data_IF_058287060826
#
_entry.id   IF_058287060826
#
_cell.length_a   1.000
_cell.length_b   1.000
_cell.length_c   1.000
_cell.angle_alpha   90.00
_cell.angle_beta   90.00
_cell.angle_gamma   90.00
#
_symmetry.space_group_name_H-M   'P 1'
#
loop_
_entity.id
_entity.type
_entity.pdbx_description
1 polymer ?
#
# COMPACT_ATOMS: atom_id res chain seq x y z
N UNK A 1 -19.83 -5.92 26.69
CA UNK A 1 -19.75 -7.45 26.25
C UNK A 1 -20.48 -8.07 25.69
N UNK A 2 -20.47 -8.99 24.86
CA UNK A 2 -20.92 -9.74 24.35
C UNK A 2 -21.09 -9.87 22.25
N UNK A 3 -20.59 -10.44 21.43
CA UNK A 3 -21.14 -11.00 20.80
C UNK A 3 -20.67 -12.06 20.31
N UNK A 4 -20.23 -13.13 20.88
CA UNK A 4 -19.72 -14.40 20.31
C UNK A 4 -20.86 -15.15 19.40
N UNK A 5 -22.18 -15.21 19.75
CA UNK A 5 -22.86 -15.90 19.07
C UNK A 5 -23.52 -15.10 17.64
N UNK A 6 -23.63 -13.86 18.14
CA UNK A 6 -24.07 -13.27 16.61
C UNK A 6 -23.35 -13.33 15.48
N UNK A 7 -21.97 -13.29 15.70
CA UNK A 7 -20.59 -13.44 14.93
C UNK A 7 -20.54 -14.52 14.35
N UNK A 8 -20.99 -15.71 14.68
CA UNK A 8 -21.15 -17.33 14.10
C UNK A 8 -21.93 -17.10 13.62
N UNK A 9 -23.21 -16.26 14.08
CA UNK A 9 -24.70 -16.76 12.89
C UNK A 9 -24.26 -15.92 11.18
N UNK A 10 -23.47 -14.77 11.71
CA UNK A 10 -23.62 -14.06 10.26
C UNK A 10 -22.81 -14.87 9.63
N UNK A 11 -21.20 -15.42 10.12
CA UNK A 11 -20.46 -16.09 9.43
C UNK A 11 -21.04 -17.64 8.91
N UNK A 12 -21.65 -18.14 9.33
CA UNK A 12 -22.45 -19.55 8.96
C UNK A 12 -23.20 -18.91 7.58
N UNK A 13 -24.00 -17.62 7.29
CA UNK A 13 -24.75 -17.06 6.72
C UNK A 13 -24.40 -17.09 5.56
N UNK A 14 -22.69 -16.26 5.48
CA UNK A 14 -22.29 -15.52 4.74
C UNK A 14 -21.50 -16.40 3.72
N UNK A 15 -21.28 -17.64 4.22
CA UNK A 15 -20.78 -18.74 4.09
C UNK A 15 -21.69 -19.61 3.05
N UNK A 16 -22.80 -19.73 3.53
CA UNK A 16 -24.01 -20.65 2.91
C UNK A 16 -24.45 -19.62 1.75
N UNK A 17 -24.11 -18.34 1.49
CA UNK A 17 -24.20 -17.62 0.21
C UNK A 17 -23.34 -17.34 -0.49
N UNK A 18 -22.00 -18.53 -0.30
CA UNK A 18 -21.19 -18.56 -1.23
C UNK A 18 -19.88 -17.28 -0.65
N UNK A 19 -20.05 -16.75 0.14
CA UNK A 19 -18.90 -15.82 0.59
C UNK A 19 -17.83 -15.95 1.28
N UNK A 20 -16.75 -15.55 1.02
CA UNK A 20 -15.29 -15.41 1.58
C UNK A 20 -15.48 -14.89 3.17
N UNK A 21 -15.09 -15.50 4.00
CA UNK A 21 -15.48 -15.04 5.74
C UNK A 21 -14.24 -15.31 5.92
N UNK A 22 -13.51 -14.30 6.63
CA UNK A 22 -12.24 -13.67 7.58
C UNK A 22 -12.03 -15.21 8.31
N UNK A 23 -10.99 -15.75 8.43
CA UNK A 23 -10.40 -16.52 9.35
C UNK A 23 -10.30 -15.64 10.41
N UNK A 24 -10.08 -16.29 11.91
CA UNK A 24 -9.38 -15.54 13.01
C UNK A 24 -8.05 -15.43 13.48
N UNK A 25 -7.35 -16.15 12.55
CA UNK A 25 -6.19 -15.58 12.75
C UNK A 25 -5.45 -14.26 11.82
N UNK A 26 -6.38 -13.48 10.99
CA UNK A 26 -6.38 -12.13 10.19
C UNK A 26 -7.32 -11.29 11.28
N UNK A 27 -7.52 -11.60 11.84
CA UNK A 27 -8.31 -10.39 12.74
C UNK A 27 -7.64 -10.08 14.21
N UNK A 28 -6.52 -9.13 14.14
CA UNK A 28 -5.58 -8.45 14.99
C UNK A 28 -6.73 -8.05 16.32
N UNK A 29 -6.32 -8.54 17.42
CA UNK A 29 -6.42 -7.74 18.94
C UNK A 29 -6.48 -6.14 18.92
N UNK A 30 -6.94 -5.80 19.45
CA UNK A 30 -7.00 -4.36 20.00
C UNK A 30 -5.71 -3.91 20.16
N UNK A 31 -5.10 -4.42 21.57
CA UNK A 31 -3.16 -4.48 21.26
C UNK A 31 -2.56 -4.72 20.20
N UNK A 32 -2.87 -5.44 19.05
CA UNK A 32 -1.81 -6.05 18.19
C UNK A 32 -2.51 -4.47 17.14
N UNK A 33 -3.48 -4.24 16.94
CA UNK A 33 -3.60 -2.81 16.13
C UNK A 33 -2.99 -1.33 17.13
N UNK A 34 -3.03 -1.64 17.92
CA UNK A 34 -2.38 -0.27 18.91
C UNK A 34 -0.62 -0.39 18.34
N UNK A 35 -0.11 -1.44 18.83
CA UNK A 35 1.28 -1.99 17.71
C UNK A 35 1.39 -1.70 16.64
N UNK A 36 0.71 -2.00 15.82
CA UNK A 36 0.70 -1.63 14.33
C UNK A 36 0.46 -0.12 13.93
N UNK A 37 -0.41 0.76 15.24
CA UNK A 37 -0.61 2.17 14.96
C UNK A 37 0.86 2.74 15.21
N UNK A 38 1.62 2.39 16.23
CA UNK A 38 3.05 3.09 16.24
C UNK A 38 3.71 2.44 15.93
N UNK A 39 3.90 1.25 15.19
CA UNK A 39 4.45 1.46 13.28
C UNK A 39 4.26 2.12 13.15
N UNK A 40 3.31 2.61 12.47
CA UNK A 40 2.69 3.11 11.37
C UNK A 40 3.09 4.88 11.29
N UNK A 41 2.87 5.12 13.02
CA UNK A 41 3.91 6.70 12.92
C UNK A 41 5.19 6.58 12.89
N UNK A 42 5.72 5.69 12.90
CA UNK A 42 7.42 5.44 12.60
C UNK A 42 7.34 5.98 10.98
N UNK A 43 6.54 5.19 10.08
CA UNK A 43 6.63 4.82 8.93
C UNK A 43 6.32 6.21 8.27
N UNK A 44 5.22 7.40 8.70
CA UNK A 44 4.98 8.50 8.45
C UNK A 44 5.78 9.69 8.31
N UNK A 45 6.82 9.19 9.83
CA UNK A 45 7.83 10.01 10.58
C UNK A 45 8.94 10.21 9.09
N UNK A 46 9.26 9.11 8.74
CA UNK A 46 10.05 8.74 7.54
C UNK A 46 9.80 9.33 6.46
N UNK A 47 8.38 8.95 6.12
CA UNK A 47 8.25 9.74 4.77
C UNK A 47 7.88 11.00 4.48
N UNK A 48 7.35 12.07 5.96
CA UNK A 48 8.03 13.13 5.98
C UNK A 48 9.31 13.77 6.04
N UNK A 49 10.25 12.88 6.70
CA UNK A 49 11.65 13.12 6.39
C UNK A 49 12.20 12.80 4.92
N UNK A 50 12.04 12.03 4.21
CA UNK A 50 11.68 11.95 2.69
C UNK A 50 11.34 13.45 2.13
N UNK A 51 9.86 13.69 2.58
CA UNK A 51 9.27 14.87 1.95
C UNK A 51 10.30 16.01 1.70
N UNK A 52 10.40 16.44 2.94
CA UNK A 52 11.52 17.38 3.51
C UNK A 52 12.60 17.59 2.62
N UNK A 53 13.23 16.28 2.48
CA UNK A 53 14.55 16.50 1.72
C UNK A 53 14.85 16.06 -0.01
N UNK A 54 13.38 15.60 -0.48
CA UNK A 54 13.31 15.01 -1.79
C UNK A 54 13.69 16.35 -2.99
N UNK A 55 14.28 15.68 -3.78
CA UNK A 55 14.90 16.93 -4.95
C UNK A 55 14.98 16.74 -6.15
N UNK A 56 15.11 17.14 -7.32
CA UNK A 56 15.90 16.86 -8.13
C UNK A 56 17.52 16.98 -7.99
N UNK A 57 18.37 16.27 -8.39
CA UNK A 57 19.77 16.35 -8.29
C UNK A 57 20.10 14.87 -7.27
N UNK A 58 19.49 14.58 -6.38
CA UNK A 58 19.79 13.23 -5.77
C UNK A 58 19.27 11.75 -6.38
N UNK A 59 20.21 10.66 -5.89
CA UNK A 59 19.82 9.57 -6.06
C UNK A 59 18.93 8.85 -5.85
N UNK A 60 18.28 7.51 -6.36
CA UNK A 60 17.32 6.66 -5.61
C UNK A 60 17.94 5.85 -4.04
N UNK A 61 19.33 5.83 -4.57
CA UNK A 61 20.03 5.47 -3.20
C UNK A 61 20.37 6.30 -2.09
N UNK A 62 20.41 7.80 -2.27
CA UNK A 62 20.35 8.73 -1.53
C UNK A 62 18.86 8.87 -0.39
N UNK A 63 17.75 8.48 -1.24
CA UNK A 63 16.48 8.62 -0.36
C UNK A 63 16.62 6.72 0.16
N UNK A 64 17.19 5.81 -0.09
CA UNK A 64 17.04 4.69 0.49
C UNK A 64 18.36 4.77 2.03
N UNK A 65 19.18 5.55 1.95
CA UNK A 65 20.13 5.87 3.04
C UNK A 65 19.22 6.89 4.27
N UNK A 66 18.60 7.52 3.68
CA UNK A 66 17.66 8.24 4.48
C UNK A 66 16.60 7.69 5.15
N UNK A 67 15.73 6.70 4.38
CA UNK A 67 14.47 5.85 5.02
C UNK A 67 15.33 4.54 6.22
N UNK A 68 16.62 3.98 5.50
CA UNK A 68 17.23 3.21 6.59
C UNK A 68 17.46 3.62 7.68
N UNK A 69 18.34 5.38 7.55
CA UNK A 69 19.23 6.20 9.20
C UNK A 69 18.05 6.45 9.68
N UNK A 70 16.79 6.89 8.75
CA UNK A 70 15.59 7.75 9.74
C UNK A 70 15.00 6.74 10.40
N UNK A 71 14.78 5.33 9.80
CA UNK A 71 13.92 4.16 10.57
C UNK A 71 14.66 3.84 11.79
N UNK A 72 15.79 4.19 11.83
CA UNK A 72 17.22 3.30 12.72
C UNK A 72 16.91 3.94 13.73
N UNK A 73 16.93 5.58 13.95
CA UNK A 73 17.02 6.04 14.51
C UNK A 73 15.58 6.97 15.66
N UNK A 74 14.47 6.20 14.88
CA UNK A 74 13.06 5.95 15.25
C UNK A 74 13.06 5.06 16.42
N UNK A 75 13.90 4.34 15.97
CA UNK A 75 13.82 2.57 16.80
C UNK A 75 13.23 1.56 16.00
N UNK A 76 12.70 1.92 14.70
CA UNK A 76 12.86 0.78 13.48
C UNK A 76 13.56 0.04 12.98
N UNK A 77 12.87 -0.79 12.04
CA UNK A 77 13.83 -1.92 11.48
C UNK A 77 13.07 -1.71 10.25
N UNK A 78 13.89 -1.33 8.78
CA UNK A 78 13.53 -1.23 7.60
C UNK A 78 12.72 -2.51 7.18
N UNK A 79 11.93 -3.11 7.07
CA UNK A 79 11.05 -4.21 6.29
C UNK A 79 11.50 -4.84 4.90
N UNK A 80 11.66 -3.99 3.95
CA UNK A 80 12.01 -4.50 2.27
C UNK A 80 13.53 -5.39 2.98
N UNK A 81 14.53 -4.48 3.65
CA UNK A 81 16.07 -5.08 3.52
C UNK A 81 15.61 -6.41 4.03
N UNK A 82 16.34 -7.69 3.12
CA UNK A 82 16.26 -9.03 3.13
C UNK A 82 15.06 -9.57 2.82
N UNK A 83 13.80 -8.86 2.40
CA UNK A 83 12.70 -9.22 2.64
C UNK A 83 12.68 -10.21 1.19
N UNK A 84 12.56 -11.61 0.94
CA UNK A 84 12.70 -12.39 -0.05
C UNK A 84 14.16 -12.36 -0.85
N UNK A 85 14.92 -11.81 -0.08
CA UNK A 85 16.27 -11.07 -1.15
C UNK A 85 16.54 -10.11 -1.05
N UNK A 86 15.27 -8.91 -1.14
CA UNK A 86 15.53 -7.44 -1.90
C UNK A 86 16.14 -6.92 -0.96
N UNK A 87 17.74 -5.97 -1.71
CA UNK A 87 18.51 -5.83 -1.37
C UNK A 87 18.74 -4.18 -0.52
N UNK A 88 17.92 -3.22 -0.36
CA UNK A 88 17.17 -2.57 -0.01
C UNK A 88 16.14 -1.98 0.91
N UNK A 89 16.13 -1.00 1.67
CA UNK A 89 15.38 -0.49 2.73
C UNK A 89 14.27 0.27 2.43
N UNK A 90 13.90 0.35 1.04
CA UNK A 90 12.48 1.24 0.38
C UNK A 90 12.45 0.59 -1.09
N UNK A 91 11.45 1.20 -1.39
CA UNK A 91 11.44 1.06 -2.77
C UNK A 91 11.21 2.24 -3.44
N UNK A 92 11.51 2.31 -4.50
CA UNK A 92 11.49 3.79 -5.31
C UNK A 92 11.32 3.43 -6.24
N UNK A 93 10.01 4.29 -6.56
CA UNK A 93 9.84 3.57 -8.51
C UNK A 93 9.39 4.89 -9.28
N UNK A 94 10.37 5.46 -10.22
CA UNK A 94 9.98 6.26 -10.84
C UNK A 94 9.45 6.48 -12.39
N UNK A 95 8.40 7.30 -12.57
CA UNK A 95 7.68 7.53 -13.95
C UNK A 95 6.88 6.10 -13.97
N UNK A 96 7.05 5.39 -15.21
CA UNK A 96 6.53 4.24 -15.61
C UNK A 96 6.88 2.82 -14.94
N UNK A 97 8.31 3.27 -14.06
CA UNK A 97 8.56 1.76 -12.60
C UNK A 97 6.97 1.61 -12.15
N UNK A 98 6.06 0.92 -12.29
CA UNK A 98 5.14 0.35 -11.47
C UNK A 98 5.31 0.42 -9.82
N UNK A 99 6.29 -0.79 -9.80
CA UNK A 99 6.17 -0.90 -7.92
C UNK A 99 7.85 -1.64 -7.82
N UNK A 100 8.16 -1.54 -6.68
CA UNK A 100 9.35 -2.23 -5.90
C UNK A 100 10.14 -2.26 -6.77
N UNK A 101 10.81 -0.19 -7.47
CA UNK A 101 12.11 0.13 -7.84
C UNK A 101 13.01 -0.18 -7.05
N UNK A 102 14.69 -0.57 -7.24
CA UNK A 102 15.45 -1.04 -6.78
C UNK A 102 16.59 0.51 -6.38
N UNK A 103 16.26 1.37 -5.55
CA UNK A 103 17.36 2.25 -5.28
C UNK A 103 18.53 1.90 -6.01
N UNK A 104 18.84 2.82 -6.57
CA UNK A 104 20.33 3.05 -7.47
C UNK A 104 21.40 4.39 -7.17
N UNK A 105 22.86 4.26 -6.70
CA UNK A 105 23.74 5.74 -7.01
C UNK A 105 23.44 6.71 -8.63
N UNK A 106 23.23 5.30 -9.81
CA UNK A 106 22.76 5.61 -11.06
C UNK A 106 21.28 6.46 -11.36
N UNK A 107 20.72 5.72 -10.63
CA UNK A 107 19.53 6.41 -10.99
C UNK A 107 18.80 8.06 -10.10
N UNK A 108 19.32 9.33 -10.76
CA UNK A 108 19.26 10.51 -10.46
C UNK A 108 18.02 11.23 -11.07
N UNK A 109 17.33 11.59 -9.49
CA UNK A 109 15.74 11.91 -9.78
C UNK A 109 16.01 13.35 -10.96
N UNK A 110 15.35 13.78 -11.68
CA UNK A 110 15.31 15.04 -12.45
C UNK A 110 13.75 15.99 -12.29
N UNK A 111 14.06 16.88 -12.65
CA UNK A 111 12.85 17.99 -12.65
C UNK A 111 11.64 17.62 -14.12
N UNK A 112 10.65 17.22 -13.39
CA UNK A 112 9.52 16.54 -13.84
C UNK A 112 9.30 15.30 -13.74
N UNK A 113 10.10 14.55 -13.27
CA UNK A 113 9.76 12.99 -12.17
C UNK A 113 8.50 13.35 -11.78
N UNK A 114 7.99 12.08 -11.28
CA UNK A 114 7.09 11.61 -10.38
C UNK A 114 7.86 9.98 -9.88
N UNK A 115 7.49 10.22 -8.32
CA UNK A 115 8.15 9.25 -8.14
C UNK A 115 7.59 8.98 -6.35
N UNK A 116 7.43 7.16 -6.81
CA UNK A 116 6.65 6.43 -5.55
C UNK A 116 7.72 5.82 -4.56
N UNK A 117 7.68 6.73 -3.24
CA UNK A 117 8.36 5.93 -2.31
C UNK A 117 7.96 5.56 -1.31
N UNK A 118 8.10 3.88 -1.00
CA UNK A 118 7.19 2.90 -0.38
C UNK A 118 8.17 2.44 0.79
N UNK A 119 7.73 2.86 1.90
CA UNK A 119 8.55 3.00 3.12
C UNK A 119 7.59 1.79 3.93
N UNK A 120 8.28 0.67 4.38
CA UNK A 120 7.43 -0.24 5.45
C UNK A 120 8.51 -0.71 6.37
N UNK A 121 8.08 -0.63 7.94
CA UNK A 121 8.61 -0.43 9.21
C UNK A 121 8.13 -1.46 10.02
N UNK A 122 9.23 -2.30 10.36
CA UNK A 122 8.86 -3.14 11.87
C UNK A 122 9.39 -2.46 12.68
N UNK A 123 8.40 -2.10 13.43
CA UNK A 123 8.62 -1.47 15.32
C UNK A 123 7.94 -2.10 16.22
N UNK A 124 8.88 -2.32 17.64
CA UNK A 124 8.11 -3.39 18.55
C UNK A 124 7.51 -4.52 18.14
N UNK A 125 8.17 -4.83 17.00
CA UNK A 125 7.51 -6.80 16.64
C UNK A 125 5.89 -6.61 15.61
N UNK A 126 5.66 -4.97 15.64
CA UNK A 126 4.80 -4.73 14.28
C UNK A 126 4.97 -3.74 13.11
N UNK A 127 4.56 -4.62 11.64
CA UNK A 127 4.97 -4.21 10.45
C UNK A 127 3.88 -2.71 10.65
N UNK A 128 3.99 -1.88 9.35
CA UNK A 128 3.53 -1.03 9.21
C UNK A 128 3.78 -0.42 7.93
N UNK A 129 2.97 -0.29 6.92
CA UNK A 129 3.42 -0.31 4.90
C UNK A 129 2.68 1.00 4.74
N UNK A 130 3.19 1.97 4.42
CA UNK A 130 2.85 3.41 3.47
C UNK A 130 3.56 3.76 2.01
N UNK A 131 3.18 3.97 1.42
CA UNK A 131 3.79 5.26 0.05
C UNK A 131 3.63 6.67 -0.40
N UNK A 132 3.91 7.05 -0.43
CA UNK A 132 3.58 8.65 -1.05
C UNK A 132 4.17 8.70 -2.72
N UNK A 133 3.62 9.34 -3.52
CA UNK A 133 3.81 10.02 -4.71
C UNK A 133 4.55 11.48 -3.95
N UNK A 134 5.56 11.76 -4.87
CA UNK A 134 6.17 13.18 -5.00
C UNK A 134 6.39 13.26 -6.59
N UNK A 135 6.58 14.98 -6.72
CA UNK A 135 6.29 15.43 -7.50
C UNK A 135 8.04 16.18 -7.84
N UNK A 136 8.77 15.86 -8.95
CA UNK A 136 10.00 16.61 -8.39
C UNK A 136 10.14 17.71 -9.18
N UNK A 137 9.89 19.26 -8.81
CA UNK A 137 9.82 20.27 -9.36
C UNK A 137 8.67 20.52 -9.82
N UNK A 138 8.95 21.25 -11.35
CA UNK A 138 7.57 21.21 -12.53
C UNK A 138 7.32 19.91 -13.27
N UNK A 139 6.07 19.27 -13.38
CA UNK A 139 5.84 18.52 -14.21
C UNK A 139 4.81 18.92 -15.16
N UNK A 140 4.71 17.74 -16.00
CA UNK A 140 3.51 18.15 -16.89
C UNK A 140 1.80 17.79 -16.20
N UNK A 141 0.94 18.47 -16.66
CA UNK A 141 -0.54 18.38 -16.52
C UNK A 141 -1.18 16.88 -16.42
N UNK A 142 -0.29 15.95 -16.90
CA UNK A 142 -1.01 14.47 -16.83
C UNK A 142 -0.01 13.96 -16.12
N UNK A 143 0.76 14.36 -15.51
CA UNK A 143 1.86 13.88 -14.25
C UNK A 143 1.06 13.68 -13.14
N UNK A 144 0.57 15.30 -13.16
CA UNK A 144 -0.02 15.78 -12.04
C UNK A 144 -1.02 15.24 -11.73
N UNK A 145 -2.36 14.97 -12.74
CA UNK A 145 -3.53 14.46 -12.54
C UNK A 145 -2.88 13.19 -12.30
N UNK A 146 -1.74 12.00 -12.82
CA UNK A 146 -2.22 10.52 -12.67
C UNK A 146 -2.09 10.90 -10.97
N UNK A 147 -1.00 11.49 -10.11
CA UNK A 147 -0.76 11.54 -9.41
C UNK A 147 -1.96 11.67 -8.25
N UNK A 148 -2.42 12.65 -8.75
CA UNK A 148 -3.83 13.21 -7.97
C UNK A 148 -4.60 12.24 -7.87
N UNK A 149 -4.82 11.50 -9.15
CA UNK A 149 -5.76 10.52 -9.13
C UNK A 149 -5.40 9.31 -8.54
N UNK A 150 -4.30 9.32 -8.33
CA UNK A 150 -4.19 7.98 -7.51
C UNK A 150 -3.92 7.78 -6.07
N UNK A 151 -3.77 9.40 -6.04
CA UNK A 151 -4.06 9.31 -4.51
C UNK A 151 -6.07 9.44 -4.22
N UNK A 152 -6.60 10.21 -5.09
CA UNK A 152 -7.76 10.24 -4.49
C UNK A 152 -8.41 8.79 -5.08
N UNK A 153 -7.94 7.36 -5.59
CA UNK A 153 -8.27 6.18 -5.95
C UNK A 153 -8.16 5.54 -4.28
N UNK A 154 -6.80 5.97 -3.36
CA UNK A 154 -6.87 5.61 -2.41
C UNK A 154 -8.28 6.10 -1.44
N UNK A 155 -8.06 7.49 -1.21
CA UNK A 155 -9.35 8.16 -0.97
C UNK A 155 -10.49 7.52 -1.19
N UNK A 156 -11.04 7.19 -2.20
CA UNK A 156 -12.40 6.71 -2.55
C UNK A 156 -12.00 4.91 -1.85
N UNK A 157 -10.92 4.19 -2.17
CA UNK A 157 -10.90 3.09 -1.19
C UNK A 157 -11.03 3.36 0.33
N UNK A 158 -10.72 4.19 0.65
CA UNK A 158 -10.81 4.43 2.76
C UNK A 158 -12.41 4.62 2.79
N UNK A 159 -13.26 5.27 2.15
CA UNK A 159 -14.09 5.50 1.99
C UNK A 159 -15.18 4.67 1.84
N UNK A 160 -14.87 3.88 0.91
CA UNK A 160 -15.51 2.46 1.11
C UNK A 160 -15.78 1.25 1.86
N UNK A 161 -14.10 1.14 2.70
CA UNK A 161 -13.99 0.39 3.61
C UNK A 161 -15.37 0.40 4.72
N UNK A 162 -16.27 -0.60 5.18
CA UNK A 162 -16.62 -0.70 5.82
C UNK A 162 -17.20 -1.86 6.39
N UNK A 163 -17.51 -1.90 7.76
CA UNK A 163 -17.78 -3.39 7.98
C UNK A 163 -18.72 -3.97 7.36
N UNK A 164 -18.80 -5.04 7.51
CA UNK A 164 -19.64 -5.89 6.74
C UNK A 164 -20.31 -5.50 5.54
N UNK A 165 -19.09 -5.14 4.71
CA UNK A 165 -19.22 -5.44 3.23
C UNK A 165 -17.91 -6.29 2.82
N UNK A 166 -17.53 -6.33 1.48
CA UNK A 166 -17.01 -6.66 0.76
C UNK A 166 -15.95 -5.95 0.20
N UNK A 167 -14.29 -7.00 0.11
CA UNK A 167 -13.33 -6.16 -0.40
C UNK A 167 -13.59 -6.17 -2.07
N UNK A 168 -14.41 -6.31 -2.35
CA UNK A 168 -14.58 -6.30 -3.75
C UNK A 168 -15.77 -5.00 -3.74
N UNK A 169 -16.32 -4.66 -2.50
CA UNK A 169 -16.91 -3.19 -2.75
C UNK A 169 -15.93 -1.90 -2.94
N UNK A 170 -15.00 -2.13 -2.65
CA UNK A 170 -14.06 -1.27 -2.06
C UNK A 170 -13.07 -1.57 -3.49
N UNK A 171 -12.64 -2.31 -3.81
CA UNK A 171 -12.21 -2.48 -5.10
C UNK A 171 -12.82 -1.91 -6.44
N UNK A 172 -13.95 -1.93 -6.54
CA UNK A 172 -15.30 -1.15 -7.02
C UNK A 172 -14.97 0.16 -7.17
N UNK A 173 -14.94 0.83 -6.17
CA UNK A 173 -15.09 1.73 -5.94
C UNK A 173 -13.40 2.29 -6.54
N UNK A 174 -12.18 2.32 -6.29
CA UNK A 174 -10.99 2.64 -6.59
C UNK A 174 -11.26 2.43 -8.37
N UNK A 175 -11.95 0.94 -8.68
CA UNK A 175 -11.45 0.98 -10.19
C UNK A 175 -12.28 1.87 -11.00
N UNK A 176 -13.47 2.28 -10.59
CA UNK A 176 -14.34 3.24 -11.30
C UNK A 176 -13.81 4.74 -10.82
N UNK A 177 -13.45 4.91 -9.78
CA UNK A 177 -12.23 6.08 -10.29
C UNK A 177 -11.53 6.24 -11.10
N UNK A 178 -10.61 5.51 -11.12
CA UNK A 178 -9.64 5.12 -12.07
C UNK A 178 -10.44 5.60 -13.31
N UNK A 179 -11.47 4.62 -13.68
CA UNK A 179 -11.99 4.16 -15.09
C UNK A 179 -12.53 5.58 -15.37
N UNK A 180 -13.19 6.49 -14.36
CA UNK A 180 -13.74 7.49 -15.04
C UNK A 180 -12.88 8.91 -15.14
N UNK A 181 -11.17 8.88 -14.68
CA UNK A 181 -10.74 9.67 -14.69
C UNK A 181 -9.86 9.23 -16.10
N UNK A 182 -9.94 8.13 -16.71
CA UNK A 182 -9.08 7.26 -18.35
C UNK A 182 -8.03 6.56 -17.54
N UNK A 183 -7.78 6.30 -16.56
CA UNK A 183 -6.99 5.20 -16.32
C UNK A 183 -6.99 3.84 -16.13
N UNK A 184 -6.47 2.81 -16.45
CA UNK A 184 -6.09 1.39 -15.88
C UNK A 184 -5.67 1.26 -14.33
N UNK A 185 -6.11 0.28 -13.83
CA UNK A 185 -5.31 -0.45 -13.04
C UNK A 185 -4.80 -1.55 -12.88
N UNK A 186 -3.68 -1.91 -12.40
CA UNK A 186 -3.18 -3.44 -12.59
C UNK A 186 -3.71 -4.38 -11.87
N UNK A 187 -3.77 -5.68 -12.48
CA UNK A 187 -4.70 -6.40 -11.91
C UNK A 187 -3.57 -7.58 -11.16
N UNK A 188 -2.67 -7.61 -11.79
CA UNK A 188 -1.61 -9.06 -11.41
C UNK A 188 -0.98 -8.59 -9.78
N UNK A 189 -1.07 -7.35 -9.36
CA UNK A 189 -0.72 -6.92 -7.87
C UNK A 189 -1.44 -5.95 -7.04
N UNK A 190 -1.60 -6.27 -5.88
CA UNK A 190 -2.67 -5.82 -5.32
C UNK A 190 -1.90 -5.73 -4.04
N UNK A 191 -2.99 -4.90 -3.08
CA UNK A 191 -2.45 -4.87 -1.69
C UNK A 191 -2.66 -6.19 -0.80
N UNK A 192 -2.32 -6.24 0.38
CA UNK A 192 -2.19 -7.05 0.80
C UNK A 192 -2.78 -6.90 3.11
N UNK A 193 -2.75 -8.06 3.58
CA UNK A 193 -2.61 -8.29 5.25
C UNK A 193 -1.51 -7.63 5.52
N UNK A 194 -1.72 -7.12 6.77
CA UNK A 194 -0.01 -6.54 6.99
C UNK A 194 -0.71 -6.47 8.48
N UNK A 195 0.63 -6.89 9.04
CA UNK A 195 0.59 -6.21 11.01
C UNK A 195 1.82 -6.92 11.87
N UNK A 196 1.19 -8.41 11.77
CA UNK A 196 2.15 -9.25 12.14
C UNK A 196 3.16 -10.18 11.61
N UNK A 197 3.20 -10.16 10.13
CA UNK A 197 4.06 -9.93 9.10
C UNK A 197 3.98 -9.01 8.38
N UNK A 198 4.80 -9.27 7.39
CA UNK A 198 4.74 -7.94 6.33
C UNK A 198 3.83 -8.43 5.50
N UNK A 199 3.59 -9.34 4.81
CA UNK A 199 2.64 -9.38 3.70
C UNK A 199 1.57 -11.18 4.36
N UNK A 200 0.49 -10.49 5.21
CA UNK A 200 -0.41 -11.54 5.35
C UNK A 200 -1.65 -11.95 4.61
N UNK A 201 -2.55 -12.41 4.55
CA UNK A 201 -3.54 -12.54 3.92
C UNK A 201 -4.80 -11.40 4.48
N UNK A 202 -5.90 -11.05 4.02
CA UNK A 202 -6.08 -11.06 2.57
C UNK A 202 -5.05 -10.80 1.49
N UNK A 203 -4.99 -10.99 0.36
CA UNK A 203 -4.70 -10.82 -1.25
C UNK A 203 -5.58 -9.50 -1.22
N UNK A 204 -5.57 -7.90 -1.60
CA UNK A 204 -6.47 -7.18 -1.65
C UNK A 204 -6.52 -6.63 -2.97
N UNK A 205 -7.51 -7.25 -4.05
CA UNK A 205 -7.42 -6.75 -5.81
C UNK A 205 -8.32 -5.17 -5.64
N UNK A 206 -7.81 -4.35 -6.95
CA UNK A 206 -8.79 -3.35 -6.88
C UNK A 206 -9.12 -3.04 -7.88
N UNK A 207 -9.76 -4.27 -8.57
CA UNK A 207 -10.50 -4.56 -10.10
C UNK A 207 -11.74 -5.55 -9.97
N UNK A 208 -11.90 -6.09 -8.62
CA UNK A 208 -13.08 -7.13 -8.58
C UNK A 208 -13.93 -6.45 -8.45
N UNK A 209 -15.74 -6.96 -8.69
CA UNK A 209 -16.55 -6.42 -9.18
C UNK A 209 -17.46 -6.29 -7.31
N UNK A 210 -18.13 -5.27 -7.16
CA UNK A 210 -18.89 -5.11 -6.13
C UNK A 210 -19.33 -6.46 -5.34
N UNK A 211 -19.58 -6.76 -4.03
CA UNK A 211 -20.40 -8.18 -3.09
C UNK A 211 -19.45 -8.77 -3.47
N UNK A 212 -18.52 -9.05 -3.92
CA UNK A 212 -17.02 -10.10 -4.01
C UNK A 212 -16.31 -10.15 -3.19
N UNK A 213 -15.39 -11.31 -3.05
CA UNK A 213 -14.15 -11.21 -2.23
C UNK A 213 -14.66 -11.38 -1.10
N UNK A 214 -13.62 -11.35 0.34
CA UNK A 214 -13.70 -11.40 1.30
C UNK A 214 -14.64 -10.48 2.26
N UNK A 215 -15.33 -10.83 2.79
CA UNK A 215 -16.02 -9.88 4.21
C UNK A 215 -15.49 -8.84 4.98
N UNK A 216 -15.43 -7.72 4.88
CA UNK A 216 -14.53 -6.95 5.83
C UNK A 216 -14.78 -6.55 7.13
N UNK A 217 -14.25 -7.06 8.31
CA UNK A 217 -14.98 -7.41 9.54
C UNK A 217 -14.26 -6.43 10.57
N UNK A 218 -14.68 -6.29 11.87
CA UNK A 218 -13.81 -5.18 12.49
C UNK A 218 -12.42 -6.33 13.12
N UNK A 219 -11.36 -5.53 13.12
CA UNK A 219 -9.97 -6.38 13.64
C UNK A 219 -9.39 -6.48 12.31
N UNK A 220 -9.66 -6.96 11.00
CA UNK A 220 -9.05 -6.57 9.68
C UNK A 220 -7.91 -5.40 9.59
N UNK A 221 -6.59 -5.79 9.28
CA UNK A 221 -6.22 -4.63 8.80
C UNK A 221 -4.93 -5.06 7.61
N UNK A 222 -5.46 -4.21 6.50
CA UNK A 222 -4.79 -4.40 5.77
C UNK A 222 -4.34 -3.22 4.51
N UNK A 223 -3.65 -3.16 3.30
CA UNK A 223 -3.50 -1.85 2.64
C UNK A 223 -4.24 -1.46 1.68
N UNK A 224 -4.16 -0.19 1.06
CA UNK A 224 -4.57 0.46 0.24
C UNK A 224 -4.04 1.21 -0.68
N UNK A 225 -3.19 0.68 -2.02
CA UNK A 225 -2.48 0.43 -2.85
C UNK A 225 -2.24 0.66 -4.53
N UNK A 226 -3.36 1.27 -4.68
CA UNK A 226 -3.63 0.51 -6.30
C UNK A 226 -2.83 1.25 -6.99
N UNK A 227 -2.17 0.45 -8.17
CA UNK A 227 -1.19 1.11 -9.00
C UNK A 227 -2.26 1.51 -10.16
N UNK A 228 -1.95 2.85 -10.43
CA UNK A 228 -2.71 3.80 -11.33
C UNK A 228 -2.05 3.56 -12.72
N UNK A 229 -2.22 2.96 -13.97
CA UNK A 229 -1.34 3.75 -15.02
C UNK A 229 -2.42 4.35 -15.88
N UNK A 230 -1.19 5.27 -16.59
CA UNK A 230 -1.86 6.28 -17.86
C UNK A 230 -1.89 5.45 -19.24
N UNK A 231 -2.15 4.05 -19.29
CA UNK A 231 -2.29 3.03 -20.22
C UNK A 231 -2.86 2.12 -19.71
N UNK A 232 -2.71 0.94 -20.22
CA UNK A 232 -2.95 -0.36 -20.26
C UNK A 232 -2.90 -0.79 -18.79
N UNK A 233 -3.72 -1.81 -18.09
CA UNK A 233 -3.36 -2.62 -17.31
C UNK A 233 -2.23 -3.57 -16.90
N UNK A 234 -1.87 -3.76 -18.22
CA UNK A 234 -0.65 -4.49 -18.48
C UNK A 234 0.97 -4.09 -17.77
N UNK A 235 1.32 -5.04 -16.95
CA UNK A 235 3.14 -4.97 -16.65
C UNK A 235 3.94 -5.76 -17.51
N UNK A 236 4.87 -5.76 -16.94
CA UNK A 236 6.21 -6.58 -17.44
C UNK A 236 7.24 -6.12 -16.18
N UNK A 237 8.12 -7.45 -15.85
CA UNK A 237 8.67 -7.54 -15.07
C UNK A 237 10.45 -7.54 -15.70
N UNK A 238 11.33 -6.41 -14.79
CA UNK A 238 12.44 -5.71 -15.71
C UNK A 238 12.96 -7.40 -15.45
N UNK A 239 14.68 -7.25 -16.30
CA UNK A 239 15.48 -8.51 -15.63
C UNK A 239 16.05 -8.02 -14.25
N UNK A 240 16.31 -6.84 -13.77
CA UNK A 240 16.70 -6.62 -12.36
C UNK A 240 16.12 -6.57 -10.95
N UNK A 241 14.67 -6.62 -11.50
CA UNK A 241 13.22 -7.19 -10.49
C UNK A 241 12.98 -8.24 -9.93
#
# INVERSE_FOLDING_TARGET
>A
VAPSRGLGDVYKRQELEGHIVPGHDIIKTPEQIEGIRESGKVNIAVLDYVAENIRAGISTEQINKWVDDKTRELGGIPAPLGYEGFPKSVCTSINDEVCHGIPSEDVILKEGDIINVDVSTIYKGYFSDSSRMFIIGKTTPDKEKLVRVAKECVEEGIKAVKPWTFLGDMADAVNRHAKENGYSIVVDIGGHGVGLEFHEDPFVSYVTPKGTEMLMVPGMVFTIEPMVNAGTAEIYQDADN
#
